data_IF_722173783548
#
_entry.id   IF_722173783548
#
_cell.length_a   1.000
_cell.length_b   1.000
_cell.length_c   1.000
_cell.angle_alpha   90.00
_cell.angle_beta   90.00
_cell.angle_gamma   90.00
#
_symmetry.space_group_name_H-M   'P 1'
#
loop_
_entity.id
_entity.type
_entity.pdbx_description
1 polymer ?
#
# COMPACT_ATOMS: atom_id res chain seq x y z
N UNK A 1 -19.50 70.00 -7.72
CA UNK A 1 -19.87 69.79 -6.60
C UNK A 1 -20.90 68.49 -6.29
N UNK A 2 -20.97 67.87 -5.62
CA UNK A 2 -20.46 67.07 -4.51
C UNK A 2 -20.23 65.48 -4.47
N UNK A 3 -19.24 65.06 -3.42
CA UNK A 3 -18.66 63.36 -2.69
C UNK A 3 -19.89 63.35 -2.09
N UNK A 4 -19.84 61.61 -2.18
CA UNK A 4 -19.81 61.32 -1.08
C UNK A 4 -20.00 59.45 -1.14
N UNK A 5 -18.67 59.49 0.24
CA UNK A 5 -18.08 57.56 0.29
C UNK A 5 -18.45 57.74 1.36
N UNK A 6 -18.87 56.13 1.86
CA UNK A 6 -18.86 55.56 2.98
C UNK A 6 -20.22 53.85 2.43
N UNK A 7 -20.28 52.59 3.52
CA UNK A 7 -19.05 51.88 4.25
C UNK A 7 -19.54 50.82 4.71
N UNK A 8 -19.09 49.67 5.32
CA UNK A 8 -18.65 48.14 5.38
C UNK A 8 -19.90 47.28 5.50
N UNK A 9 -19.88 45.87 5.20
CA UNK A 9 -19.96 44.36 5.43
C UNK A 9 -21.38 44.07 5.66
N UNK A 10 -21.53 42.97 4.93
CA UNK A 10 -22.21 41.88 5.06
C UNK A 10 -21.82 40.72 5.10
N UNK A 11 -21.40 39.89 5.85
CA UNK A 11 -21.28 38.24 5.88
C UNK A 11 -22.75 37.86 5.26
N UNK A 12 -22.52 36.91 4.36
CA UNK A 12 -23.27 35.61 4.39
C UNK A 12 -22.91 34.57 3.93
N UNK A 13 -22.68 33.43 4.01
CA UNK A 13 -22.76 32.03 3.66
C UNK A 13 -23.33 31.29 2.39
N UNK A 14 -21.89 31.34 1.12
CA UNK A 14 -22.32 31.06 0.39
C UNK A 14 -22.04 29.17 0.29
N UNK A 15 -22.74 28.71 0.73
CA UNK A 15 -22.90 26.80 0.66
C UNK A 15 -22.57 26.73 -0.58
N UNK A 16 -20.95 26.03 -0.55
CA UNK A 16 -20.65 25.10 -1.16
C UNK A 16 -20.70 24.02 -0.87
N UNK A 17 -21.85 23.26 -1.18
CA UNK A 17 -21.97 21.95 -1.07
C UNK A 17 -20.98 20.91 -1.08
N UNK A 18 -19.83 20.35 -0.57
CA UNK A 18 -19.16 19.24 -0.98
C UNK A 18 -19.68 18.01 -0.60
N UNK A 19 -19.86 17.07 -1.18
CA UNK A 19 -20.33 16.04 -1.09
C UNK A 19 -20.13 14.97 -0.27
N UNK A 20 -20.85 14.54 0.59
CA UNK A 20 -20.81 13.43 1.99
C UNK A 20 -20.48 12.65 0.97
N UNK A 21 -19.59 12.03 0.44
CA UNK A 21 -19.73 10.69 -0.25
C UNK A 21 -18.34 9.81 1.00
N UNK A 22 -19.42 9.21 2.03
CA UNK A 22 -19.23 8.08 2.58
C UNK A 22 -18.02 7.10 2.04
N UNK A 23 -16.81 7.15 2.66
CA UNK A 23 -15.57 6.39 2.67
C UNK A 23 -16.06 5.54 3.90
N UNK A 24 -16.45 4.53 4.10
CA UNK A 24 -16.83 3.55 4.87
C UNK A 24 -15.60 2.46 4.84
N UNK A 25 -14.31 2.87 4.56
CA UNK A 25 -13.19 1.35 4.61
C UNK A 25 -12.58 1.70 5.66
N UNK A 26 -12.21 0.49 6.69
CA UNK A 26 -11.44 0.60 7.90
C UNK A 26 -9.93 1.16 7.88
N UNK A 27 -9.58 1.67 8.57
CA UNK A 27 -8.45 2.49 8.62
C UNK A 27 -7.11 1.92 9.24
N UNK A 28 -6.95 0.55 9.03
CA UNK A 28 -5.58 -0.58 8.95
C UNK A 28 -5.47 -1.21 7.59
N UNK A 29 -5.08 -0.58 6.41
CA UNK A 29 -4.63 -0.91 5.52
C UNK A 29 -3.31 -1.45 5.50
N UNK A 30 -2.72 -2.46 4.92
CA UNK A 30 -1.28 -3.04 5.04
C UNK A 30 -0.32 -1.41 4.46
N UNK A 31 -0.91 -0.68 3.52
CA UNK A 31 -0.15 0.30 2.89
C UNK A 31 -0.07 1.73 3.66
N UNK A 32 -0.71 1.22 5.26
CA UNK A 32 -0.40 2.35 6.24
C UNK A 32 0.67 1.20 7.15
N UNK A 33 1.21 0.38 7.20
CA UNK A 33 2.16 -0.04 8.04
C UNK A 33 3.08 0.11 7.29
N UNK A 34 3.20 0.12 5.94
CA UNK A 34 4.25 0.00 5.02
C UNK A 34 4.85 1.71 5.15
N UNK A 35 4.31 2.26 4.88
CA UNK A 35 3.89 4.07 5.46
C UNK A 35 5.09 4.49 6.87
N UNK A 36 4.41 3.74 7.98
CA UNK A 36 4.73 3.43 8.78
C UNK A 36 6.29 2.99 9.26
N UNK A 37 6.72 1.94 8.85
CA UNK A 37 7.61 1.48 8.66
C UNK A 37 9.14 2.12 7.75
N UNK A 38 8.32 2.91 6.83
CA UNK A 38 9.30 3.66 5.54
C UNK A 38 9.86 4.72 6.70
N UNK A 39 8.47 5.88 7.22
CA UNK A 39 9.02 6.57 8.13
C UNK A 39 9.75 6.34 9.50
N UNK A 40 9.93 5.14 9.72
CA UNK A 40 10.51 4.45 11.66
C UNK A 40 12.10 4.25 10.49
N UNK A 41 11.93 4.06 9.02
CA UNK A 41 13.60 3.99 8.52
C UNK A 41 14.32 5.71 8.39
N UNK A 42 13.37 6.75 8.78
CA UNK A 42 14.48 8.12 8.33
C UNK A 42 14.61 8.76 9.65
N UNK A 43 15.37 8.06 10.52
CA UNK A 43 15.71 8.61 12.39
C UNK A 43 17.12 8.42 11.73
N UNK A 44 17.75 8.96 10.77
CA UNK A 44 18.96 9.79 10.92
C UNK A 44 20.33 8.16 9.48
N UNK A 45 19.88 8.41 8.72
CA UNK A 45 20.53 7.31 7.98
C UNK A 45 20.87 7.93 6.46
N UNK A 46 21.86 8.08 6.16
CA UNK A 46 22.00 8.74 4.35
C UNK A 46 22.61 7.65 3.30
N UNK A 47 22.05 6.64 3.50
CA UNK A 47 22.13 5.56 2.77
C UNK A 47 20.94 4.63 2.86
N UNK A 48 20.03 4.69 1.93
CA UNK A 48 18.95 3.74 1.29
C UNK A 48 18.97 2.23 1.60
N UNK A 49 20.03 1.59 1.64
CA UNK A 49 20.37 -0.06 2.41
C UNK A 49 19.74 0.18 4.25
N UNK A 50 20.69 1.37 4.70
CA UNK A 50 20.53 1.37 6.38
C UNK A 50 19.07 2.08 6.75
N UNK A 51 18.59 2.79 5.75
CA UNK A 51 16.77 3.02 5.88
C UNK A 51 16.04 2.40 5.57
N UNK A 52 16.19 0.93 4.37
CA UNK A 52 15.66 -0.28 4.34
C UNK A 52 15.46 -1.26 5.43
N UNK A 53 16.77 -1.20 5.64
CA UNK A 53 17.03 -2.26 7.09
C UNK A 53 16.69 -2.25 8.34
N UNK A 54 16.55 -0.60 8.73
CA UNK A 54 15.64 0.07 9.90
C UNK A 54 14.51 -0.12 9.73
N UNK A 55 13.31 0.02 8.83
CA UNK A 55 12.16 0.03 8.42
C UNK A 55 12.01 -1.14 8.57
N UNK A 56 12.78 -2.16 8.02
CA UNK A 56 12.62 -3.58 8.32
C UNK A 56 12.11 -4.17 10.01
N UNK A 57 12.77 -3.32 10.88
CA UNK A 57 13.05 -3.43 12.19
C UNK A 57 11.76 -3.01 13.02
N UNK A 58 11.08 -1.56 12.14
CA UNK A 58 9.44 -0.88 12.76
C UNK A 58 8.98 -2.22 13.38
N UNK A 59 8.37 -2.07 14.94
CA UNK A 59 7.70 -3.24 15.60
C UNK A 59 6.38 -3.41 15.11
N UNK A 60 6.03 -2.12 14.03
CA UNK A 60 4.43 -2.41 13.39
C UNK A 60 4.75 -3.41 12.29
N UNK A 61 5.58 -4.05 12.09
CA UNK A 61 5.67 -5.33 10.75
C UNK A 61 6.32 -6.38 11.95
N UNK A 62 6.85 -6.45 12.82
CA UNK A 62 7.16 -7.30 14.09
C UNK A 62 6.21 -8.71 13.36
N UNK A 63 4.75 -8.81 13.18
CA UNK A 63 4.71 -10.40 13.59
C UNK A 63 4.72 -10.50 11.79
N UNK A 64 4.70 -9.66 10.87
CA UNK A 64 4.87 -10.23 9.73
C UNK A 64 5.80 -10.71 9.51
N UNK A 65 7.00 -10.22 9.71
CA UNK A 65 8.52 -10.39 10.01
C UNK A 65 8.78 -12.18 10.70
N UNK A 66 7.99 -12.09 11.66
CA UNK A 66 8.23 -13.30 12.55
C UNK A 66 7.37 -14.61 12.29
N UNK A 67 6.27 -14.25 11.33
CA UNK A 67 5.64 -15.15 10.80
C UNK A 67 5.96 -16.55 9.63
N UNK A 68 5.27 -17.70 9.42
CA UNK A 68 6.01 -18.70 8.56
C UNK A 68 6.29 -17.97 7.37
N UNK A 69 5.89 -16.82 6.52
CA UNK A 69 6.04 -16.39 5.66
C UNK A 69 7.21 -15.12 5.96
N UNK A 70 7.52 -14.98 6.91
CA UNK A 70 8.43 -13.54 7.44
C UNK A 70 9.60 -13.68 6.90
N UNK A 71 10.40 -14.71 6.11
CA UNK A 71 11.92 -14.44 5.65
C UNK A 71 11.69 -13.93 4.01
N UNK A 72 10.18 -14.61 3.53
CA UNK A 72 9.72 -13.73 2.03
C UNK A 72 8.97 -12.54 2.04
N UNK A 73 8.55 -12.45 3.23
CA UNK A 73 8.12 -11.02 3.77
C UNK A 73 9.15 -10.32 3.76
N UNK A 74 10.73 -10.58 4.27
CA UNK A 74 11.19 -9.07 4.43
C UNK A 74 11.98 -9.23 2.97
N UNK A 75 12.71 -10.36 2.07
CA UNK A 75 13.38 -9.86 1.39
C UNK A 75 12.38 -9.04 0.06
N UNK A 76 11.17 -9.19 -0.22
CA UNK A 76 10.16 -8.72 -0.31
C UNK A 76 9.86 -7.38 -0.28
N UNK A 77 10.22 -6.99 1.02
CA UNK A 77 10.04 -5.66 1.34
C UNK A 77 10.90 -4.79 1.69
N UNK A 78 12.57 -5.44 1.89
CA UNK A 78 13.98 -4.93 1.68
C UNK A 78 14.04 -4.35 0.08
N UNK A 79 13.76 -5.57 -1.01
CA UNK A 79 13.85 -4.77 -2.01
C UNK A 79 12.52 -3.47 -2.95
N UNK A 80 11.68 -3.40 -2.25
CA UNK A 80 10.73 -2.60 -2.66
C UNK A 80 11.32 -1.06 -2.05
N UNK A 81 11.44 -1.15 -0.92
CA UNK A 81 12.46 0.20 -0.12
C UNK A 81 13.72 0.44 -1.10
N UNK A 82 14.04 -0.72 -1.35
CA UNK A 82 15.76 0.01 -2.19
C UNK A 82 15.46 -0.56 -3.79
N UNK A 83 14.32 -0.46 -4.12
CA UNK A 83 13.88 0.01 -5.66
C UNK A 83 14.30 1.18 -6.06
N UNK A 84 14.91 1.71 -7.03
CA UNK A 84 15.22 2.76 -7.78
C UNK A 84 14.33 2.72 -8.92
N UNK A 85 13.59 1.90 -9.59
CA UNK A 85 12.88 1.94 -10.58
C UNK A 85 11.37 3.13 -10.84
N UNK A 86 11.24 3.47 -11.76
CA UNK A 86 9.86 4.70 -11.80
C UNK A 86 9.30 3.70 -11.85
N UNK A 87 8.38 2.61 -11.37
CA UNK A 87 7.38 2.40 -11.19
C UNK A 87 8.13 1.20 -9.69
N UNK A 88 8.00 1.74 -8.30
CA UNK A 88 8.64 1.45 -6.93
C UNK A 88 8.05 -0.15 -7.20
N UNK A 89 9.40 -1.15 -6.94
CA UNK A 89 9.02 -2.75 -7.24
C UNK A 89 8.78 -3.14 -7.89
N UNK A 90 9.13 -2.61 -9.02
CA UNK A 90 8.83 -3.55 -10.29
C UNK A 90 10.01 -4.66 -10.69
N UNK A 91 11.14 -4.11 -10.06
CA UNK A 91 12.69 -4.96 -10.40
C UNK A 91 12.07 -6.10 -9.44
N UNK A 92 11.51 -5.85 -8.49
CA UNK A 92 10.91 -7.01 -7.44
C UNK A 92 10.15 -7.99 -7.35
N UNK A 93 9.32 -8.52 -8.48
CA UNK A 93 8.59 -9.04 -8.83
C UNK A 93 8.83 -10.54 -8.18
N UNK A 94 9.84 -11.20 -8.37
CA UNK A 94 10.13 -12.27 -7.57
C UNK A 94 10.09 -12.88 -5.97
N UNK A 95 10.89 -11.80 -5.36
CA UNK A 95 10.58 -11.83 -3.81
C UNK A 95 9.04 -11.94 -3.48
N UNK A 96 7.58 -10.94 -4.42
CA UNK A 96 6.60 -10.75 -3.72
C UNK A 96 5.81 -11.80 -4.47
N UNK A 97 6.02 -12.60 -5.75
CA UNK A 97 5.79 -13.82 -6.04
C UNK A 97 6.36 -15.46 -4.94
N UNK A 98 7.26 -14.68 -4.67
CA UNK A 98 8.00 -16.15 -3.66
C UNK A 98 7.24 -15.97 -2.12
N UNK A 99 6.76 -14.85 -1.88
CA UNK A 99 5.89 -14.37 -0.49
C UNK A 99 4.41 -14.78 -1.24
N UNK A 100 3.95 -14.18 -2.12
CA UNK A 100 2.42 -14.66 -2.11
C UNK A 100 2.31 -16.35 -2.39
N UNK A 101 3.10 -17.29 -2.87
CA UNK A 101 3.40 -18.60 -2.88
C UNK A 101 3.10 -19.61 -1.35
N UNK A 102 4.60 -18.67 -0.58
CA UNK A 102 4.52 -18.78 0.75
C UNK A 102 2.77 -18.76 1.36
N UNK A 103 2.22 -17.79 1.58
CA UNK A 103 0.92 -17.06 1.65
C UNK A 103 0.06 -18.16 1.56
N UNK A 104 -0.11 -18.84 0.07
CA UNK A 104 -1.44 -19.63 -0.34
C UNK A 104 -0.73 -21.05 0.15
N UNK A 105 0.23 -21.50 0.83
CA UNK A 105 0.97 -22.77 0.79
C UNK A 105 0.54 -22.73 2.80
N UNK A 106 0.29 -21.45 3.25
CA UNK A 106 0.40 -20.77 4.59
C UNK A 106 -0.83 -20.25 5.26
N UNK A 107 -2.11 -20.61 5.09
CA UNK A 107 -3.77 -19.45 5.41
C UNK A 107 -3.34 -19.06 6.63
N UNK A 108 -2.74 -19.57 7.41
CA UNK A 108 -2.59 -18.80 8.95
C UNK A 108 -1.19 -18.56 9.00
N UNK A 109 -0.86 -17.67 7.56
CA UNK A 109 0.75 -17.11 7.83
C UNK A 109 0.81 -15.85 8.11
N UNK A 110 -0.27 -15.41 8.34
CA UNK A 110 -0.64 -13.87 8.72
C UNK A 110 -2.02 -13.80 9.39
N UNK A 111 -2.22 -12.76 10.88
CA UNK A 111 -2.86 -12.78 11.69
C UNK A 111 -4.21 -12.39 10.58
N UNK A 112 -5.61 -12.56 10.67
CA UNK A 112 -6.58 -12.34 9.99
C UNK A 112 -7.38 -10.55 10.25
N UNK A 113 -6.49 -10.01 11.28
CA UNK A 113 -6.89 -8.55 11.54
C UNK A 113 -5.76 -8.27 10.07
N UNK A 114 -4.75 -8.80 9.82
CA UNK A 114 -4.00 -7.73 8.73
C UNK A 114 -4.49 -8.36 7.83
N UNK A 115 -5.02 -9.45 7.07
CA UNK A 115 -5.27 -9.83 6.39
C UNK A 115 -7.21 -9.35 5.66
N UNK A 116 -7.67 -8.53 6.52
CA UNK A 116 -8.83 -7.79 6.41
C UNK A 116 -9.90 -9.27 6.07
N UNK A 117 -9.72 -10.20 6.72
CA UNK A 117 -11.47 -11.08 6.80
C UNK A 117 -12.12 -11.32 8.33
N UNK A 118 -12.92 -10.11 8.06
CA UNK A 118 -14.37 -10.80 9.11
C UNK A 118 -14.89 -12.39 8.64
N UNK A 119 -14.69 -12.99 9.89
CA UNK A 119 -15.31 -14.40 9.96
C UNK A 119 -16.37 -14.80 9.15
N UNK A 120 -15.99 -16.36 8.08
CA UNK A 120 -17.16 -17.02 7.48
C UNK A 120 -16.55 -17.89 6.83
N UNK A 121 -15.99 -19.16 8.12
CA UNK A 121 -16.18 -20.50 7.91
C UNK A 121 -16.48 -21.68 6.56
N UNK A 122 -16.06 -22.30 6.59
CA UNK A 122 -15.80 -23.29 5.70
C UNK A 122 -14.92 -23.99 4.62
N UNK A 123 -14.71 -25.20 4.51
CA UNK A 123 -13.03 -25.17 3.28
C UNK A 123 -13.90 -25.52 1.84
N UNK A 124 -13.41 -24.43 0.96
CA UNK A 124 -12.95 -24.62 -0.22
C UNK A 124 -14.37 -23.73 -1.43
N UNK A 125 -14.07 -23.40 -2.75
CA UNK A 125 -13.16 -23.66 -3.43
C UNK A 125 -12.13 -21.89 -3.39
N UNK A 126 -10.63 -21.87 -3.83
CA UNK A 126 -9.92 -20.71 -4.19
C UNK A 126 -10.98 -19.12 -4.61
N UNK A 127 -11.11 -18.28 -4.09
CA UNK A 127 -11.48 -17.22 -4.40
C UNK A 127 -10.12 -16.43 -5.07
N UNK A 128 -10.58 -16.13 -5.98
CA UNK A 128 -10.01 -15.79 -7.81
C UNK A 128 -9.27 -14.69 -7.24
N UNK A 129 -8.44 -14.34 -6.51
CA UNK A 129 -7.85 -13.00 -6.35
C UNK A 129 -7.40 -12.51 -7.68
N UNK A 130 -8.45 -12.04 -8.30
CA UNK A 130 -8.16 -11.01 -9.27
C UNK A 130 -7.50 -10.29 -9.05
N UNK A 131 -5.74 -10.95 -9.82
CA UNK A 131 -4.44 -10.40 -9.98
C UNK A 131 -4.80 -8.73 -11.47
N UNK A 132 -4.92 -7.39 -10.54
CA UNK A 132 -4.97 -6.47 -11.10
C UNK A 132 -3.40 -6.29 -11.52
N UNK A 133 -3.37 -6.37 -12.95
CA UNK A 133 -1.59 -6.24 -13.21
C UNK A 133 -1.38 -5.36 -13.38
N UNK A 134 -0.44 -4.38 -13.24
CA UNK A 134 0.04 -3.06 -12.98
C UNK A 134 -0.03 -2.64 -14.72
N UNK A 135 -0.14 -1.40 -14.60
CA UNK A 135 -0.82 -0.40 -16.32
C UNK A 135 0.48 -0.79 -17.27
N UNK A 136 1.34 -0.84 -17.35
CA UNK A 136 2.40 -1.60 -18.05
C UNK A 136 2.14 -3.07 -18.31
N UNK A 137 1.89 -4.03 -17.64
CA UNK A 137 1.33 -5.56 -18.02
C UNK A 137 0.56 -5.35 -19.22
N UNK A 138 -0.48 -4.23 -19.51
CA UNK A 138 -1.50 -4.64 -20.85
C UNK A 138 -0.76 -4.22 -22.09
N UNK A 139 0.57 -3.35 -21.90
CA UNK A 139 0.88 -2.91 -23.97
C UNK A 139 1.93 -3.82 -24.56
N UNK A 140 2.26 -4.98 -23.45
CA UNK A 140 3.14 -5.91 -24.53
C UNK A 140 2.17 -6.98 -25.05
N UNK A 141 0.95 -7.02 -24.93
CA UNK A 141 0.26 -7.92 -26.20
C UNK A 141 -0.39 -7.36 -27.72
N UNK A 142 -0.13 -6.10 -28.04
CA UNK A 142 -0.31 -5.54 -28.88
C UNK A 142 0.13 -5.71 -30.29
N UNK A 143 2.07 -6.46 -30.57
CA UNK A 143 2.60 -6.57 -31.39
C UNK A 143 2.57 -7.75 -31.89
N UNK A 144 2.12 -9.04 -32.04
CA UNK A 144 2.14 -10.21 -32.18
C UNK A 144 1.25 -11.01 -32.88
N UNK A 145 -0.20 -10.40 -33.73
CA UNK A 145 -0.64 -10.69 -35.13
C UNK A 145 -0.80 -9.81 -35.76
N UNK A 146 0.51 -9.54 -36.60
CA UNK A 146 0.69 -9.51 -38.28
C UNK A 146 1.90 -10.43 -38.49
N UNK A 147 0.88 -11.73 -39.41
CA UNK A 147 1.77 -12.40 -40.25
C UNK A 147 0.54 -13.29 -40.67
#
# INVERSE_FOLDING_TARGET
MGQTESTEAQTTTTTMTMDSNSDSSNPTSLESIIAEAAAYGNQNTESVEEMAQKALECPCIADLRSGACGFQFSEAFLCFLKSTSEEKGSDCVNPFVALQSCIKANPNAFSKDILGEDESKESEPVQEYKIIPPDWSKESQSSKSRL
#
